data_IF_816949064999
#
_entry.id   IF_816949064999
#
_cell.length_a   1.000
_cell.length_b   1.000
_cell.length_c   1.000
_cell.angle_alpha   90.00
_cell.angle_beta   90.00
_cell.angle_gamma   90.00
#
_symmetry.space_group_name_H-M   'P 1'
#
loop_
_entity.id
_entity.type
_entity.pdbx_description
1 polymer ?
#
# COMPACT_ATOMS: atom_id res chain seq x y z
N UNK A 1 -0.44 18.13 6.93
CA UNK A 1 -1.17 17.11 6.43
C UNK A 1 -0.97 16.07 5.02
N UNK A 2 -0.68 15.04 5.20
CA UNK A 2 -0.62 14.13 3.06
C UNK A 2 -1.48 12.86 3.45
N UNK A 3 -2.04 12.82 1.93
CA UNK A 3 -2.66 11.23 2.10
C UNK A 3 -1.62 10.50 1.48
N UNK A 4 -1.65 9.29 2.24
CA UNK A 4 -0.59 7.88 1.27
C UNK A 4 -1.45 6.84 0.98
N UNK A 5 -1.45 6.42 -0.36
CA UNK A 5 -2.28 5.34 -0.57
C UNK A 5 -0.81 4.11 -0.99
N UNK A 6 -1.20 3.07 -0.32
CA UNK A 6 -0.28 2.00 -0.47
C UNK A 6 -1.36 1.14 -0.83
N UNK A 7 -0.56 0.37 -2.25
CA UNK A 7 -1.14 -0.40 -3.38
C UNK A 7 -0.35 -1.77 -3.20
N UNK A 8 -1.14 -2.55 -2.82
CA UNK A 8 0.06 -3.85 -2.53
C UNK A 8 -0.61 -5.24 -2.81
N UNK A 9 0.08 -6.30 -2.95
CA UNK A 9 -0.29 -7.84 -3.15
C UNK A 9 -0.73 -7.93 -2.03
N UNK A 10 -2.11 -8.88 -1.32
CA UNK A 10 -3.35 -9.03 -0.87
C UNK A 10 -2.26 -10.04 0.28
N UNK A 11 -1.27 -10.63 -0.64
CA UNK A 11 -0.66 -11.60 0.53
C UNK A 11 0.15 -10.94 1.78
N UNK A 12 0.54 -9.49 1.03
CA UNK A 12 1.12 -8.61 2.09
C UNK A 12 0.40 -7.74 2.88
N UNK A 13 -0.65 -8.13 3.31
CA UNK A 13 -1.33 -7.81 4.27
C UNK A 13 -1.00 -7.51 5.15
N UNK A 14 -0.77 -8.83 5.94
CA UNK A 14 -0.14 -9.05 7.57
C UNK A 14 1.38 -7.46 7.59
N UNK A 15 2.03 -7.87 7.00
CA UNK A 15 3.27 -6.98 6.82
C UNK A 15 2.49 -5.51 6.42
N UNK A 16 2.07 -5.31 6.06
CA UNK A 16 1.68 -3.77 6.05
C UNK A 16 0.86 -2.97 7.13
N UNK A 17 -0.02 -4.32 8.14
CA UNK A 17 -0.46 -4.00 8.86
C UNK A 17 0.26 -3.57 10.45
N UNK A 18 0.76 -4.79 10.25
CA UNK A 18 2.34 -4.59 11.25
C UNK A 18 3.12 -3.31 11.19
N UNK A 19 3.62 -2.68 9.97
CA UNK A 19 4.28 -1.74 10.07
C UNK A 19 3.60 -0.23 10.39
N UNK A 20 2.32 -0.34 10.14
CA UNK A 20 1.23 0.76 10.50
C UNK A 20 0.77 0.87 11.70
N UNK A 21 0.77 -0.15 12.34
CA UNK A 21 0.63 -0.90 14.00
C UNK A 21 2.06 -0.26 14.98
N UNK A 22 3.25 -0.70 14.01
CA UNK A 22 4.46 0.17 14.31
C UNK A 22 4.49 1.50 14.51
N UNK A 23 4.12 2.00 13.76
CA UNK A 23 4.21 3.47 13.33
C UNK A 23 3.01 4.50 14.32
N UNK A 24 1.90 3.53 14.87
CA UNK A 24 1.21 4.00 15.54
C UNK A 24 0.11 4.80 14.87
N UNK A 25 0.05 4.63 13.80
CA UNK A 25 -0.95 5.24 12.30
C UNK A 25 -2.29 3.71 12.74
N UNK A 26 -3.24 4.36 13.63
CA UNK A 26 -4.60 3.36 14.00
C UNK A 26 -5.75 3.82 12.72
N UNK A 27 -5.96 5.42 12.06
CA UNK A 27 -6.72 5.44 10.95
C UNK A 27 -6.34 5.62 9.90
N UNK A 28 -7.26 4.41 9.41
CA UNK A 28 -6.73 4.07 7.73
C UNK A 28 -8.61 3.15 7.01
N UNK A 29 -8.35 3.70 6.10
CA UNK A 29 -9.43 2.53 5.29
C UNK A 29 -8.63 1.52 4.11
N UNK A 30 -9.43 0.88 4.26
CA UNK A 30 -8.56 -0.61 3.45
C UNK A 30 -9.75 -1.10 2.60
N UNK A 31 -9.04 -1.23 1.40
CA UNK A 31 -10.21 -1.93 -0.05
C UNK A 31 -8.74 -2.99 0.04
N UNK A 32 -9.94 -4.32 -0.26
CA UNK A 32 -9.81 -5.87 -0.70
C UNK A 32 -9.94 -6.24 -1.93
N UNK A 33 -9.19 -7.32 -2.09
CA UNK A 33 -9.85 -7.74 -3.53
C UNK A 33 -9.78 -6.99 -4.75
N UNK A 34 -9.02 -6.21 -4.91
CA UNK A 34 -8.77 -5.25 -5.96
C UNK A 34 -8.10 -5.69 -7.36
N UNK A 35 -8.67 -5.41 -8.11
CA UNK A 35 -7.95 -6.14 -9.67
C UNK A 35 -6.75 -5.32 -9.91
N UNK A 36 -5.34 -5.68 -10.59
CA UNK A 36 -4.47 -4.54 -10.74
C UNK A 36 -2.98 -5.01 -11.74
N UNK A 37 -2.77 -4.30 -12.25
CA UNK A 37 -1.36 -4.36 -13.05
C UNK A 37 -0.58 -3.14 -12.70
N UNK A 38 0.93 -3.73 -12.09
CA UNK A 38 1.91 -2.29 -11.26
C UNK A 38 2.53 -2.06 -12.36
N UNK A 39 3.14 -2.85 -13.17
CA UNK A 39 3.99 -2.05 -14.69
C UNK A 39 2.79 -3.02 -15.94
N UNK A 40 3.59 -1.96 -17.26
CA UNK A 40 3.65 -2.92 -18.29
C UNK A 40 3.94 -3.85 -18.16
N UNK A 41 4.92 -4.84 -18.18
CA UNK A 41 5.37 -6.27 -17.99
C UNK A 41 4.86 -6.91 -17.03
N UNK A 42 4.24 -6.40 -15.83
CA UNK A 42 4.44 -7.08 -14.39
C UNK A 42 2.96 -8.34 -14.65
N UNK A 43 2.75 -9.20 -13.94
CA UNK A 43 2.00 -9.86 -14.05
C UNK A 43 0.22 -9.20 -13.54
N UNK A 44 -0.74 -9.36 -14.13
CA UNK A 44 -1.76 -9.01 -13.86
C UNK A 44 -1.95 -9.76 -12.45
N UNK A 45 -3.34 -8.65 -11.95
CA UNK A 45 -3.70 -9.19 -10.56
C UNK A 45 -5.15 -9.21 -10.54
N UNK A 46 -5.77 -10.30 -11.04
CA UNK A 46 -7.29 -10.38 -11.36
C UNK A 46 -7.57 -11.26 -10.69
N UNK A 47 -7.69 -12.10 -9.81
CA UNK A 47 -8.14 -13.15 -8.93
C UNK A 47 -8.78 -14.02 -9.97
N UNK A 48 -8.19 -14.11 -11.19
CA UNK A 48 -8.53 -15.64 -11.84
C UNK A 48 -7.98 -16.54 -11.77
N UNK A 49 -8.44 -17.60 -12.34
CA UNK A 49 -7.79 -18.85 -12.38
C UNK A 49 -6.38 -18.93 -13.53
N UNK A 50 -6.29 -17.54 -14.03
CA UNK A 50 -5.19 -17.61 -14.88
C UNK A 50 -4.00 -16.51 -14.05
N UNK A 51 -4.80 -15.82 -13.24
CA UNK A 51 -4.10 -14.24 -12.56
C UNK A 51 -4.92 -14.86 -11.43
N UNK A 52 -4.31 -15.27 -10.73
CA UNK A 52 -4.89 -15.69 -9.28
C UNK A 52 -4.56 -14.15 -7.86
N UNK A 53 -3.45 -13.50 -8.28
CA UNK A 53 -2.78 -12.83 -7.42
C UNK A 53 -4.15 -11.54 -7.68
N UNK A 54 -4.20 -10.85 -6.19
CA UNK A 54 -5.22 -9.57 -6.42
C UNK A 54 -4.43 -9.18 -5.31
N UNK A 55 -5.05 -7.69 -5.24
CA UNK A 55 -4.22 -6.34 -4.92
C UNK A 55 -5.14 -6.06 -3.53
N UNK A 56 -4.53 -5.35 -2.61
CA UNK A 56 -5.65 -4.08 -1.67
C UNK A 56 -4.90 -3.25 -1.57
N UNK A 57 -5.53 -2.19 -0.64
CA UNK A 57 -5.01 -1.09 -0.67
C UNK A 57 -5.48 -0.25 0.43
N UNK A 58 -4.81 0.63 1.02
CA UNK A 58 -5.02 1.34 2.18
C UNK A 58 -4.88 2.89 1.70
N UNK A 59 -6.03 3.62 2.45
CA UNK A 59 -5.50 5.21 2.69
C UNK A 59 -5.62 5.36 3.88
N UNK A 60 -4.41 6.38 4.15
CA UNK A 60 -4.52 7.18 5.31
C UNK A 60 -4.05 8.35 4.74
N UNK A 61 -4.57 8.97 6.64
CA UNK A 61 -4.16 10.82 6.08
C UNK A 61 -3.28 10.79 7.34
N UNK A 62 -1.96 11.62 7.19
CA UNK A 62 -1.26 11.78 8.00
C UNK A 62 -0.10 12.87 8.19
N UNK A 63 0.42 13.29 9.17
CA UNK A 63 0.95 14.69 9.46
C UNK A 63 1.96 14.25 8.59
N UNK A 64 2.92 15.63 8.10
CA UNK A 64 4.01 15.48 7.24
C UNK A 64 4.98 14.94 7.32
N UNK A 65 5.60 15.08 9.23
CA UNK A 65 6.85 14.50 9.90
C UNK A 65 6.65 12.79 9.45
N UNK A 66 5.64 12.12 9.67
CA UNK A 66 5.39 10.55 9.56
C UNK A 66 6.02 10.21 8.30
N UNK A 67 6.48 10.94 6.92
CA UNK A 67 5.76 10.42 5.50
C UNK A 67 6.95 9.76 4.92
N UNK A 68 8.06 10.52 5.50
CA UNK A 68 9.06 9.63 5.04
C UNK A 68 9.75 8.47 5.52
N UNK A 69 9.28 8.30 6.49
CA UNK A 69 9.04 7.16 7.77
C UNK A 69 8.04 5.89 7.15
N UNK A 70 7.12 6.60 6.66
CA UNK A 70 6.12 5.41 5.77
C UNK A 70 7.10 4.85 4.82
N UNK A 71 7.40 5.68 4.12
CA UNK A 71 7.96 5.11 2.59
C UNK A 71 9.10 4.39 2.54
N UNK A 72 9.59 4.65 3.53
CA UNK A 72 11.07 3.54 4.01
C UNK A 72 11.04 2.88 4.54
N UNK A 73 9.59 2.45 5.44
CA UNK A 73 8.96 0.89 5.68
C UNK A 73 8.77 0.20 4.15
N UNK A 74 7.65 0.93 3.39
CA UNK A 74 7.49 0.85 2.57
C UNK A 74 8.06 0.13 1.32
N UNK A 75 9.24 0.93 1.47
CA UNK A 75 10.36 0.41 0.73
C UNK A 75 11.26 -0.65 0.89
N UNK A 76 11.53 -0.96 2.07
CA UNK A 76 11.89 -2.06 3.06
C UNK A 76 10.80 -3.67 3.04
N UNK A 77 9.66 -3.29 2.63
CA UNK A 77 8.69 -4.35 2.10
C UNK A 77 8.89 -4.75 0.66
N UNK A 78 8.95 -3.76 -0.10
CA UNK A 78 9.51 -4.21 -1.58
C UNK A 78 10.88 -4.96 -2.05
N UNK A 79 11.80 -4.06 -1.16
CA UNK A 79 12.99 -4.94 -1.31
C UNK A 79 13.27 -6.18 -1.07
N UNK A 80 12.51 -6.79 -0.01
CA UNK A 80 12.28 -8.13 1.05
C UNK A 80 11.41 -8.83 0.04
N UNK A 81 10.53 -8.61 -0.83
CA UNK A 81 9.44 -8.91 -1.41
C UNK A 81 9.09 -8.45 -3.03
N UNK A 82 9.98 -8.37 -3.77
CA UNK A 82 10.54 -7.76 -4.67
C UNK A 82 9.37 -8.31 -5.88
N UNK A 83 9.06 -9.63 -5.88
CA UNK A 83 8.49 -10.32 -6.92
C UNK A 83 6.65 -9.99 -6.66
N UNK A 84 6.74 -9.38 -5.77
CA UNK A 84 5.16 -9.69 -5.05
C UNK A 84 4.35 -8.05 -5.18
N UNK A 85 5.18 -7.12 -5.17
CA UNK A 85 4.21 -5.86 -5.70
C UNK A 85 4.09 -5.31 -4.27
N UNK A 86 3.93 -4.03 -4.02
CA UNK A 86 3.80 -2.84 -3.21
C UNK A 86 4.26 -1.34 -3.71
N UNK A 87 3.42 -0.17 -3.68
CA UNK A 87 3.89 0.83 -4.41
C UNK A 87 3.20 2.18 -3.03
N UNK A 88 3.64 3.24 -2.66
CA UNK A 88 2.91 3.77 -2.14
C UNK A 88 3.14 5.31 -2.82
N UNK A 89 1.78 6.24 -3.03
CA UNK A 89 1.86 7.25 -3.13
C UNK A 89 1.47 8.22 -2.60
N UNK A 90 1.81 9.67 -2.31
CA UNK A 90 1.67 10.72 -1.45
C UNK A 90 1.23 12.13 -2.30
N UNK A 91 0.13 12.79 -1.35
CA UNK A 91 -0.29 14.09 -2.09
C UNK A 91 -0.41 15.00 -0.62
N UNK A 92 -0.72 16.21 -1.33
CA UNK A 92 -1.37 17.02 -0.34
C UNK A 92 -2.54 17.03 -0.01
N UNK A 93 -3.13 17.23 1.28
CA UNK A 93 -4.55 17.22 2.04
C UNK A 93 -4.67 18.70 1.51
N UNK A 94 -5.23 19.65 0.58
CA UNK A 94 -5.78 20.91 0.84
C UNK A 94 -6.54 21.41 1.93
N UNK A 95 -7.90 20.43 2.21
CA UNK A 95 -8.78 20.73 2.58
C UNK A 95 -9.69 19.29 3.38
N UNK A 96 -9.33 19.24 4.84
CA UNK A 96 -10.95 19.11 5.37
C UNK A 96 -11.79 19.15 6.21
N UNK A 97 -12.48 18.49 6.36
CA UNK A 97 -13.59 18.78 7.92
C UNK A 97 -13.72 18.34 9.20
#
# INVERSE_FOLDING_TARGET
MKAIMIIYNQALTEKVEYMLDALKISGFTQWTDMKGRGTKDGNPHMGTHTWPEINSSILTIVEDEIVDTVLQKVKNIDHINTEVGIRAFVWDITKTM
#
